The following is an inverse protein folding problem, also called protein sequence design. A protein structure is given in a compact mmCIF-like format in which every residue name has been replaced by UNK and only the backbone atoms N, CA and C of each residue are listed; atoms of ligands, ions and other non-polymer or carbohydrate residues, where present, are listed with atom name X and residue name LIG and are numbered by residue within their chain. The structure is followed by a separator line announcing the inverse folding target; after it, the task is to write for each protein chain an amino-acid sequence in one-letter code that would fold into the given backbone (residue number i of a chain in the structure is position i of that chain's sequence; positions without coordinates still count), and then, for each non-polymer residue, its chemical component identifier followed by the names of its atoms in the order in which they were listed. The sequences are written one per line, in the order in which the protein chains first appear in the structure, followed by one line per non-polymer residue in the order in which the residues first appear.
data_IF_538411481763
#
_entry.id   IF_538411481763
#
_cell.length_a   1.000
_cell.length_b   1.000
_cell.length_c   1.000
_cell.angle_alpha   90.00
_cell.angle_beta   90.00
_cell.angle_gamma   90.00
#
_symmetry.space_group_name_H-M   'P 1'
#
loop_
_entity.id
_entity.type
_entity.pdbx_description
1 polymer ?
#
# COMPACT_ATOMS: atom_id res chain seq x y z
N UNK A 1 24.24 24.07 -5.96
CA UNK A 1 24.28 23.20 -4.82
C UNK A 1 23.72 22.15 -5.94
N UNK A 2 25.09 21.07 -5.48
CA UNK A 2 24.55 19.60 -5.85
C UNK A 2 23.86 18.76 -5.80
N UNK A 3 22.86 18.27 -6.67
CA UNK A 3 21.88 17.15 -6.61
C UNK A 3 22.59 16.03 -5.31
N UNK A 4 22.11 16.18 -5.00
CA UNK A 4 22.26 15.02 -3.56
C UNK A 4 21.79 13.93 -4.09
N UNK A 5 22.88 12.82 -4.71
CA UNK A 5 22.86 11.36 -5.07
C UNK A 5 22.07 10.30 -3.86
N UNK A 6 21.01 9.76 -4.89
CA UNK A 6 20.68 8.80 -3.72
C UNK A 6 21.53 7.95 -2.89
N UNK A 7 21.47 8.09 -1.94
CA UNK A 7 22.25 7.08 -1.04
C UNK A 7 21.89 5.76 -0.73
N UNK A 8 22.05 4.40 -1.37
CA UNK A 8 21.14 3.32 -1.41
C UNK A 8 22.39 2.63 -0.24
N UNK A 9 21.03 2.39 1.54
CA UNK A 9 21.70 1.87 2.20
C UNK A 9 21.78 0.34 2.41
N UNK A 10 23.07 -0.66 2.32
CA UNK A 10 22.36 -2.30 2.36
C UNK A 10 22.64 -2.67 4.13
N UNK A 11 20.73 -3.03 3.74
CA UNK A 11 20.79 -3.34 4.92
C UNK A 11 20.98 -4.82 5.40
N UNK A 12 21.88 -5.45 4.81
CA UNK A 12 22.09 -6.63 4.36
C UNK A 12 20.91 -7.36 4.19
N UNK A 13 20.30 -8.74 5.17
CA UNK A 13 19.49 -9.69 4.68
C UNK A 13 18.45 -9.10 5.56
N UNK A 14 17.31 -9.20 4.27
CA UNK A 14 15.60 -9.35 5.43
C UNK A 14 14.94 -10.37 4.61
N UNK A 15 14.54 -11.22 6.43
CA UNK A 15 13.75 -12.22 7.12
C UNK A 15 12.40 -11.56 7.25
N UNK A 16 11.59 -12.05 6.44
CA UNK A 16 10.09 -12.09 6.97
C UNK A 16 9.49 -13.32 7.21
N UNK A 17 9.28 -13.59 8.34
CA UNK A 17 8.67 -14.57 8.80
C UNK A 17 7.36 -14.49 8.74
N UNK A 18 6.20 -15.33 7.38
CA UNK A 18 4.74 -15.79 8.12
C UNK A 18 4.41 -16.77 8.54
N UNK A 19 4.31 -16.78 9.67
CA UNK A 19 3.71 -17.97 10.18
C UNK A 19 5.11 -18.95 10.36
N UNK A 20 4.54 -19.87 10.15
CA UNK A 20 6.17 -21.10 10.23
C UNK A 20 7.36 -21.22 8.91
N UNK A 21 6.72 -20.35 7.76
CA UNK A 21 7.52 -19.97 7.41
C UNK A 21 8.62 -18.75 6.93
N UNK A 22 9.95 -18.64 6.34
CA UNK A 22 11.12 -17.46 6.26
C UNK A 22 10.72 -17.19 4.61
N UNK A 23 11.13 -16.45 4.69
CA UNK A 23 11.43 -15.76 3.60
C UNK A 23 12.73 -15.35 3.66
N UNK A 24 13.85 -15.29 2.55
CA UNK A 24 14.86 -14.55 2.69
C UNK A 24 14.90 -13.69 1.71
N UNK A 25 15.01 -12.56 1.79
CA UNK A 25 15.87 -11.52 0.48
C UNK A 25 17.07 -11.10 0.87
N UNK A 26 18.21 -11.59 0.47
CA UNK A 26 19.51 -11.67 0.67
C UNK A 26 20.14 -10.04 -0.57
N UNK A 27 20.81 -9.42 0.26
CA UNK A 27 20.80 -7.75 -0.06
C UNK A 27 19.48 -7.17 -0.03
N UNK A 28 18.88 -6.69 0.58
CA UNK A 28 17.99 -5.54 0.61
C UNK A 28 18.27 -4.41 0.63
N UNK A 29 18.76 -3.91 -0.29
CA UNK A 29 19.08 -2.02 -0.84
C UNK A 29 17.69 -1.42 -0.13
N UNK A 30 17.60 -0.82 1.17
CA UNK A 30 16.97 0.59 1.59
C UNK A 30 17.29 1.86 1.40
N UNK A 31 16.31 2.48 0.91
CA UNK A 31 16.38 4.03 0.21
C UNK A 31 17.03 4.87 1.80
N UNK A 32 17.98 5.48 1.41
CA UNK A 32 18.46 6.51 2.82
C UNK A 32 17.64 7.35 2.74
N UNK A 33 17.06 7.89 4.11
CA UNK A 33 15.71 8.46 4.22
C UNK A 33 15.60 9.65 3.80
N UNK A 34 15.17 10.32 2.89
CA UNK A 34 14.96 11.38 2.62
C UNK A 34 13.81 11.36 1.57
N UNK A 35 12.84 11.93 1.66
CA UNK A 35 11.89 11.90 0.20
C UNK A 35 11.74 12.36 -0.82
N UNK A 36 11.24 11.67 -2.06
CA UNK A 36 10.83 11.68 -3.23
C UNK A 36 11.64 11.17 -4.63
N UNK A 37 10.74 10.74 -5.38
CA UNK A 37 11.20 10.44 -6.77
C UNK A 37 12.23 9.64 -7.08
N UNK A 38 11.94 8.08 -7.08
CA UNK A 38 12.69 6.85 -7.31
C UNK A 38 12.10 6.23 -8.42
N UNK A 39 12.98 6.42 -9.22
CA UNK A 39 13.13 5.34 -10.32
C UNK A 39 14.01 4.13 -9.84
N UNK A 40 13.55 3.56 -9.12
CA UNK A 40 13.79 2.23 -8.50
C UNK A 40 12.79 1.15 -9.07
N UNK A 41 13.29 0.32 -9.40
CA UNK A 41 12.44 -0.93 -10.35
C UNK A 41 12.38 -2.57 -8.88
N UNK A 42 11.59 -2.10 -8.14
CA UNK A 42 11.07 -3.10 -7.52
C UNK A 42 11.09 -4.35 -8.42
N UNK A 43 11.56 -5.30 -8.03
CA UNK A 43 11.81 -6.75 -8.95
C UNK A 43 10.30 -7.39 -7.76
N UNK A 44 9.27 -7.56 -8.85
CA UNK A 44 7.99 -7.60 -8.81
C UNK A 44 7.98 -9.46 -8.97
N UNK A 45 8.34 -10.29 -7.24
CA UNK A 45 8.91 -11.41 -7.80
C UNK A 45 7.42 -12.59 -7.16
N UNK A 46 6.08 -12.30 -6.57
CA UNK A 46 5.10 -12.84 -6.86
C UNK A 46 3.78 -11.68 -6.19
N UNK A 47 2.76 -12.16 -6.44
CA UNK A 47 1.58 -11.42 -6.77
C UNK A 47 0.73 -12.08 -5.36
N UNK A 48 1.05 -13.35 -5.31
CA UNK A 48 0.46 -14.66 -4.18
C UNK A 48 1.25 -14.47 -3.13
N UNK A 49 0.19 -14.71 -2.36
CA UNK A 49 0.85 -15.46 -0.75
C UNK A 49 1.53 -16.97 -1.21
N UNK A 50 2.16 -17.13 -0.33
CA UNK A 50 2.65 -18.30 -0.51
C UNK A 50 1.54 -19.54 -0.56
N UNK A 51 1.55 -20.99 -1.17
CA UNK A 51 0.67 -22.11 -1.06
C UNK A 51 0.49 -22.47 0.13
N UNK A 52 1.10 -22.23 1.42
CA UNK A 52 0.92 -22.41 2.81
C UNK A 52 1.32 -21.34 4.14
N UNK A 53 0.72 -19.94 3.30
CA UNK A 53 1.04 -18.75 4.10
C UNK A 53 -0.03 -19.04 5.13
N UNK A 54 0.07 -18.70 6.46
CA UNK A 54 -1.60 -18.26 6.74
C UNK A 54 -2.78 -17.31 6.52
N UNK A 55 -3.74 -17.82 6.72
CA UNK A 55 -4.58 -16.91 5.80
C UNK A 55 -5.02 -15.52 7.14
N UNK A 56 -4.41 -14.09 5.71
CA UNK A 56 -4.20 -12.76 6.67
C UNK A 56 -5.97 -12.34 7.33
N UNK A 57 -6.01 -13.09 8.40
CA UNK A 57 -7.31 -12.90 9.19
C UNK A 57 -6.86 -11.82 10.07
N UNK A 58 -5.88 -11.10 10.23
CA UNK A 58 -5.64 -9.77 11.07
C UNK A 58 -4.70 -10.37 12.35
N UNK A 59 -4.75 -11.26 12.78
CA UNK A 59 -4.06 -12.40 14.06
C UNK A 59 -2.57 -12.52 13.95
N UNK A 60 -1.96 -13.16 12.84
CA UNK A 60 -1.10 -13.69 12.26
C UNK A 60 -0.41 -12.80 12.43
N UNK A 61 1.17 -13.36 12.92
CA UNK A 61 2.00 -11.85 13.28
C UNK A 61 3.02 -12.46 11.81
N UNK A 62 3.11 -11.25 11.44
CA UNK A 62 4.63 -10.62 10.48
C UNK A 62 5.43 -10.25 10.70
N UNK A 63 6.65 -11.30 11.11
CA UNK A 63 8.20 -10.83 11.83
C UNK A 63 8.97 -10.36 10.77
N UNK A 64 9.61 -9.55 10.76
CA UNK A 64 10.68 -8.64 10.06
C UNK A 64 11.71 -8.49 10.62
N UNK A 65 12.79 -8.79 9.79
CA UNK A 65 14.16 -8.64 10.54
C UNK A 65 15.35 -8.21 9.41
N UNK A 66 16.10 -7.45 9.98
CA UNK A 66 16.93 -6.77 9.26
C UNK A 66 18.24 -7.01 10.06
N UNK A 67 19.76 -7.41 9.39
CA UNK A 67 20.49 -7.86 9.80
C UNK A 67 21.36 -6.56 10.30
N UNK A 68 21.12 -5.47 9.47
CA UNK A 68 21.56 -3.75 9.99
C UNK A 68 22.82 -4.18 8.69
N UNK A 69 23.67 -2.77 8.53
CA UNK A 69 24.32 -2.83 7.54
C UNK A 69 25.88 -2.76 8.33
N UNK A 70 26.77 -3.47 6.93
CA UNK A 70 28.18 -3.64 7.07
C UNK A 70 28.94 -2.67 7.45
N UNK A 71 28.63 -1.53 7.34
CA UNK A 71 29.12 0.01 7.97
C UNK A 71 28.93 0.21 9.25
N UNK A 72 27.81 -0.32 9.69
CA UNK A 72 26.99 -0.17 11.10
C UNK A 72 26.33 1.15 11.18
N UNK A 73 26.16 1.77 10.17
CA UNK A 73 24.92 2.99 10.05
C UNK A 73 23.60 2.16 10.24
N UNK A 74 22.92 1.12 10.12
CA UNK A 74 21.80 0.76 10.54
C UNK A 74 22.34 -0.63 11.74
N UNK A 75 21.32 -0.36 12.74
CA UNK A 75 21.62 -1.59 13.53
C UNK A 75 20.34 -2.78 13.44
N UNK A 76 21.09 -4.03 13.63
CA UNK A 76 20.04 -5.02 13.30
C UNK A 76 18.76 -4.59 14.20
N UNK A 77 18.03 -4.97 13.53
CA UNK A 77 16.84 -4.85 14.59
C UNK A 77 15.40 -5.94 13.82
N UNK A 78 14.19 -6.34 15.10
CA UNK A 78 13.06 -7.44 14.38
C UNK A 78 11.46 -6.91 14.62
N UNK A 79 11.11 -6.84 14.50
CA UNK A 79 9.67 -5.93 14.43
C UNK A 79 8.48 -7.02 14.30
N UNK A 80 7.60 -7.66 14.89
CA UNK A 80 6.10 -7.74 14.74
C UNK A 80 5.46 -7.01 14.80
N UNK A 81 4.19 -7.88 13.47
CA UNK A 81 3.08 -6.90 12.92
C UNK A 81 2.06 -7.43 12.47
N UNK A 82 0.92 -7.14 12.80
CA UNK A 82 -0.24 -8.14 12.21
C UNK A 82 -0.68 -7.88 10.83
N UNK A 83 -0.65 -9.15 10.21
CA UNK A 83 -0.87 -9.19 8.60
C UNK A 83 -2.38 -8.46 8.40
N UNK A 84 -2.45 -7.69 8.05
CA UNK A 84 -4.03 -7.20 8.58
C UNK A 84 -5.39 -8.47 7.36
N UNK A 85 -6.04 -8.47 8.15
CA UNK A 85 -7.30 -9.01 7.26
C UNK A 85 -7.58 -9.08 5.71
N UNK A 86 -7.38 -9.73 5.06
CA UNK A 86 -7.72 -9.84 3.29
C UNK A 86 -8.88 -8.69 2.94
N UNK A 87 -8.27 -7.61 1.68
CA UNK A 87 -9.06 -6.65 1.83
C UNK A 87 -9.13 -7.51 0.67
N UNK A 88 -10.83 -6.94 0.60
CA UNK A 88 -11.28 -7.38 -0.56
C UNK A 88 -12.59 -6.13 -1.26
N UNK A 89 -12.16 -5.39 -1.91
CA UNK A 89 -13.17 -4.47 -2.91
C UNK A 89 -14.53 -5.49 -3.04
N UNK A 90 -15.53 -5.12 -3.02
CA UNK A 90 -16.51 -5.92 -3.69
C UNK A 90 -17.68 -5.08 -4.49
N UNK A 91 -17.28 -3.55 -4.12
CA UNK A 91 -18.04 -2.63 -5.58
C UNK A 91 -17.57 -1.52 -5.43
N UNK A 92 -17.75 -0.47 -6.51
CA UNK A 92 -17.01 0.72 -6.76
C UNK A 92 -17.85 1.51 -7.68
N UNK A 93 -18.77 2.06 -7.47
CA UNK A 93 -19.84 2.35 -8.34
C UNK A 93 -19.88 4.16 -8.15
N UNK A 94 -19.99 5.13 -9.44
CA UNK A 94 -20.48 6.83 -9.51
C UNK A 94 -22.08 6.35 -9.69
N UNK A 95 -22.64 7.73 -8.60
CA UNK A 95 -23.81 7.45 -9.10
C UNK A 95 -24.22 9.22 -8.95
N UNK A 96 -25.02 10.01 -9.42
CA UNK A 96 -25.11 11.37 -9.50
C UNK A 96 -23.79 12.36 -9.09
N UNK A 97 -23.39 12.65 -8.03
CA UNK A 97 -22.04 13.51 -7.66
C UNK A 97 -21.13 12.61 -6.55
N UNK A 98 -21.53 11.07 -6.24
CA UNK A 98 -20.72 10.29 -5.42
C UNK A 98 -20.19 9.09 -6.06
N UNK A 99 -18.99 9.04 -5.72
CA UNK A 99 -18.50 7.30 -5.95
C UNK A 99 -18.52 6.69 -4.37
N UNK A 100 -19.49 5.61 -4.18
CA UNK A 100 -19.36 4.87 -3.52
C UNK A 100 -18.22 3.82 -3.90
N UNK A 101 -17.81 3.37 -2.70
CA UNK A 101 -16.87 2.23 -2.50
C UNK A 101 -17.28 1.65 -1.62
N UNK A 102 -17.52 -0.03 -1.88
CA UNK A 102 -17.88 -1.02 -0.94
C UNK A 102 -16.84 -1.95 -0.54
N UNK A 103 -16.64 -2.47 0.75
CA UNK A 103 -15.30 -3.61 0.98
C UNK A 103 -16.02 -4.42 1.92
N UNK A 104 -15.15 -5.66 2.34
CA UNK A 104 -15.95 -6.75 3.10
C UNK A 104 -14.93 -5.49 4.42
N UNK A 105 -15.68 -5.32 5.82
CA UNK A 105 -15.23 -5.04 7.19
C UNK A 105 -14.33 -5.70 7.14
N UNK A 106 -13.57 -5.86 8.58
CA UNK A 106 -12.90 -6.98 9.56
C UNK A 106 -13.77 -7.89 10.21
N UNK A 107 -13.72 -8.38 10.82
CA UNK A 107 -14.33 -9.71 11.57
C UNK A 107 -14.36 -9.25 13.16
N UNK A 108 -15.37 -9.89 13.57
CA UNK A 108 -15.38 -9.26 15.29
C UNK A 108 -14.21 -9.67 15.85
N UNK A 109 -13.39 -8.58 16.19
CA UNK A 109 -11.84 -9.16 17.10
C UNK A 109 -10.78 -8.36 16.71
N UNK A 110 -10.98 -7.30 15.86
CA UNK A 110 -9.76 -6.41 15.30
C UNK A 110 -10.64 -5.25 16.35
N UNK A 111 -9.18 -4.63 16.61
CA UNK A 111 -9.63 -3.31 17.81
C UNK A 111 -9.69 -2.27 16.98
N UNK A 112 -10.61 -1.80 17.20
CA UNK A 112 -11.53 -0.05 16.50
C UNK A 112 -11.46 -0.11 15.61
N UNK A 113 -12.26 1.24 14.65
CA UNK A 113 -11.93 1.42 12.92
C UNK A 113 -10.64 1.75 12.66
N UNK A 114 -10.32 0.82 11.63
CA UNK A 114 -9.28 0.89 11.03
C UNK A 114 -9.25 2.17 10.20
N UNK A 115 -8.47 2.89 9.23
CA UNK A 115 -8.00 3.35 8.46
C UNK A 115 -7.54 2.46 6.91
N UNK A 116 -8.87 2.94 6.10
CA UNK A 116 -8.31 2.23 4.79
C UNK A 116 -7.73 3.41 4.12
N UNK A 117 -6.75 3.23 2.99
CA UNK A 117 -5.83 4.09 2.29
C UNK A 117 -7.01 3.47 0.50
N UNK A 118 -7.55 4.60 0.09
CA UNK A 118 -8.09 4.59 -0.95
C UNK A 118 -7.30 5.79 -2.69
N UNK A 119 -7.19 4.77 -3.70
CA UNK A 119 -6.39 5.45 -4.55
C UNK A 119 -7.31 5.68 -5.57
N UNK A 120 -7.46 6.79 -6.48
CA UNK A 120 -8.13 6.67 -7.02
C UNK A 120 -7.34 7.50 -8.20
N UNK A 121 -7.52 6.45 -9.52
CA UNK A 121 -6.75 7.15 -10.88
C UNK A 121 -7.52 6.65 -12.25
N UNK A 122 -8.53 7.66 -12.76
CA UNK A 122 -8.81 7.83 -13.73
C UNK A 122 -7.86 7.84 -15.17
N UNK A 123 -8.79 6.94 -16.11
CA UNK A 123 -8.05 6.48 -17.54
C UNK A 123 -9.35 6.90 -18.77
N UNK A 124 -8.66 7.82 -19.52
CA UNK A 124 -9.21 7.70 -21.08
C UNK A 124 -9.01 6.42 -21.19
N UNK A 125 -9.83 5.72 -22.56
CA UNK A 125 -10.15 4.98 -23.46
C UNK A 125 -9.64 5.89 -24.69
N UNK A 126 -8.34 5.82 -25.39
CA UNK A 126 -8.12 6.28 -26.54
C UNK A 126 -8.91 4.68 -27.88
N UNK A 127 -8.69 5.78 -29.01
CA UNK A 127 -9.52 4.71 -30.24
C UNK A 127 -9.17 3.91 -30.66
N UNK A 128 -7.44 3.17 -29.71
CA UNK A 128 -7.08 1.91 -30.31
C UNK A 128 -7.46 1.12 -29.22
N UNK A 129 -8.07 1.64 -28.31
CA UNK A 129 -8.54 0.74 -26.69
C UNK A 129 -7.47 0.66 -25.77
N UNK A 130 -6.72 1.68 -26.27
CA UNK A 130 -5.53 1.59 -24.71
C UNK A 130 -6.36 2.75 -23.95
N UNK A 131 -6.16 2.43 -22.34
CA UNK A 131 -6.52 3.09 -21.69
C UNK A 131 -5.29 3.59 -20.66
N UNK A 132 -5.29 5.43 -20.68
CA UNK A 132 -4.22 5.66 -20.25
C UNK A 132 -5.00 6.82 -19.03
N UNK A 133 -4.37 7.00 -18.15
CA UNK A 133 -4.21 7.66 -16.87
C UNK A 133 -4.69 9.47 -17.52
N UNK A 134 -5.44 9.86 -16.56
CA UNK A 134 -5.73 11.43 -17.05
C UNK A 134 -6.34 11.72 -15.49
N UNK A 135 -5.39 13.06 -15.68
CA UNK A 135 -6.18 13.89 -14.29
C UNK A 135 -4.94 13.27 -13.11
N UNK A 136 -4.92 13.62 -12.31
CA UNK A 136 -3.93 13.25 -10.92
C UNK A 136 -4.57 11.85 -10.27
N UNK A 137 -3.81 11.04 -9.68
CA UNK A 137 -4.28 10.09 -8.64
C UNK A 137 -4.39 10.81 -6.93
N UNK A 138 -5.55 10.02 -6.59
CA UNK A 138 -6.16 10.91 -5.55
C UNK A 138 -6.07 9.72 -4.74
N UNK A 139 -5.47 10.26 -3.18
CA UNK A 139 -5.21 9.45 -2.52
C UNK A 139 -6.19 9.80 -1.21
N UNK A 140 -7.32 9.04 -0.34
CA UNK A 140 -8.01 9.50 0.51
C UNK A 140 -8.01 8.27 1.32
N UNK A 141 -8.23 9.17 3.06
CA UNK A 141 -7.96 8.25 4.25
C UNK A 141 -9.89 8.08 4.36
N UNK A 142 -10.38 6.80 4.83
CA UNK A 142 -11.35 6.66 4.81
C UNK A 142 -11.54 5.24 6.09
N UNK A 143 -12.89 5.82 7.20
CA UNK A 143 -12.48 4.70 8.22
C UNK A 143 -13.05 3.08 7.18
N UNK A 144 -12.50 2.35 7.97
CA UNK A 144 -12.79 0.78 7.78
C UNK A 144 -13.81 -0.06 8.02
N UNK A 145 -15.30 0.85 7.67
CA UNK A 145 -16.94 0.86 8.25
C UNK A 145 -17.32 -0.72 6.87
N UNK A 146 -16.74 -0.41 5.80
CA UNK A 146 -16.98 -1.41 4.43
C UNK A 146 -17.73 -0.68 3.67
N UNK A 147 -18.09 0.56 4.04
CA UNK A 147 -18.35 1.53 2.76
C UNK A 147 -17.85 2.71 2.93
N UNK A 148 -17.30 3.64 1.87
CA UNK A 148 -17.12 5.12 2.04
C UNK A 148 -17.87 5.58 0.76
N UNK A 149 -18.89 6.42 1.27
CA UNK A 149 -19.07 7.21 -0.15
C UNK A 149 -18.79 8.95 0.04
N UNK A 150 -18.06 9.14 -1.01
CA UNK A 150 -16.77 10.35 -1.87
C UNK A 150 -17.78 11.22 -3.01
N UNK A 151 -17.80 12.30 -2.49
CA UNK A 151 -18.48 13.78 -3.39
C UNK A 151 -17.51 13.81 -4.44
N UNK A 152 -17.83 13.81 -5.76
CA UNK A 152 -16.83 14.00 -6.83
C UNK A 152 -16.40 15.62 -7.14
N UNK A 153 -17.24 16.28 -6.61
CA UNK A 153 -17.10 17.41 -6.58
C UNK A 153 -15.43 18.21 -5.88
N UNK A 154 -15.54 17.73 -4.69
CA UNK A 154 -13.56 17.95 -4.09
C UNK A 154 -12.51 16.76 -5.17
N UNK A 155 -13.11 15.87 -5.18
CA UNK A 155 -12.10 15.00 -6.09
C UNK A 155 -11.92 15.45 -7.43
N UNK A 156 -12.70 16.23 -8.55
CA UNK A 156 -12.53 16.79 -9.28
C UNK A 156 -11.36 18.03 -9.12
N UNK A 157 -11.78 18.84 -7.96
CA UNK A 157 -11.31 20.06 -7.55
C UNK A 157 -9.77 19.74 -7.12
N UNK A 158 -9.33 18.32 -6.76
CA UNK A 158 -8.12 17.85 -6.01
C UNK A 158 -7.45 18.02 -7.68
N UNK A 159 -7.75 17.50 -8.38
CA UNK A 159 -7.54 17.26 -10.13
C UNK A 159 -7.66 15.39 -10.56
N UNK A 160 -8.65 15.13 -9.53
CA UNK A 160 -9.37 14.04 -10.34
C UNK A 160 -10.38 13.92 -11.58
N UNK A 161 -9.92 13.52 -12.70
CA UNK A 161 -10.50 13.50 -14.39
C UNK A 161 -11.94 12.72 -13.98
N UNK A 162 -12.82 13.25 -13.28
CA UNK A 162 -13.61 12.48 -13.34
C UNK A 162 -14.92 12.06 -14.27
N UNK A 163 -14.66 12.84 -15.43
CA UNK A 163 -15.03 12.74 -16.79
C UNK A 163 -14.36 11.93 -17.70
N UNK A 164 -13.33 11.17 -16.95
CA UNK A 164 -12.55 10.13 -17.94
C UNK A 164 -13.39 8.74 -17.79
N UNK A 165 -13.53 7.72 -18.69
CA UNK A 165 -14.08 7.04 -19.45
C UNK A 165 -14.15 5.37 -18.30
N UNK A 166 -12.81 5.42 -17.47
CA UNK A 166 -12.97 4.42 -16.19
C UNK A 166 -12.38 5.39 -14.93
N UNK A 167 -12.74 4.85 -13.95
CA UNK A 167 -11.65 5.01 -12.55
C UNK A 167 -11.36 3.64 -12.08
N UNK A 168 -10.49 3.47 -11.69
CA UNK A 168 -9.77 2.65 -11.40
C UNK A 168 -9.46 2.46 -10.15
N UNK A 169 -9.97 2.16 -8.86
CA UNK A 169 -10.55 1.98 -7.72
C UNK A 169 -9.20 0.95 -6.72
N UNK A 170 -8.41 1.68 -6.28
CA UNK A 170 -7.39 0.49 -5.60
C UNK A 170 -7.69 0.95 -3.98
N UNK A 171 -7.45 -0.18 -3.35
CA UNK A 171 -7.95 0.12 -1.39
C UNK A 171 -6.93 -0.62 -0.67
N UNK A 172 -6.24 -0.15 0.50
CA UNK A 172 -5.76 -0.99 1.54
C UNK A 172 -5.61 -0.77 2.94
N UNK A 173 -5.74 -1.41 3.18
CA UNK A 173 -5.21 -2.26 4.58
C UNK A 173 -3.97 -2.22 4.94
N UNK A 174 -3.48 -1.36 5.92
CA UNK A 174 -2.14 -1.57 6.32
C UNK A 174 -1.90 -1.72 7.85
N UNK A 175 -0.69 -2.20 8.79
CA UNK A 175 -0.48 -1.70 10.20
C UNK A 175 1.10 -0.99 10.21
N UNK A 176 1.24 -0.44 11.10
CA UNK A 176 2.30 0.27 10.73
C UNK A 176 2.86 0.11 12.39
N UNK A 177 4.39 -0.51 12.11
CA UNK A 177 4.94 -0.28 13.81
C UNK A 177 6.18 0.93 13.40
N UNK A 178 6.53 1.50 14.69
CA UNK A 178 7.45 2.93 14.43
C UNK A 178 8.51 2.04 16.04
N UNK A 179 10.03 1.68 15.29
CA UNK A 179 10.80 2.02 15.63
C UNK A 179 12.24 1.95 15.51
N UNK A 180 12.93 2.76 17.04
CA UNK A 180 14.43 3.09 16.32
C UNK A 180 15.00 1.81 16.37
N UNK A 181 16.24 2.00 15.16
CA UNK A 181 17.32 1.57 14.83
C UNK A 181 18.31 1.99 14.55
N UNK A 182 19.71 1.95 15.82
CA UNK A 182 20.37 2.88 15.73
C UNK A 182 20.48 4.23 16.19
N UNK A 183 21.07 4.68 15.26
CA UNK A 183 20.88 6.19 14.63
C UNK A 183 19.77 6.89 14.09
N UNK A 184 18.59 5.80 13.84
CA UNK A 184 17.70 5.70 12.80
C UNK A 184 16.47 6.15 13.86
N UNK A 185 16.24 7.51 14.44
CA UNK A 185 14.91 7.37 15.46
C UNK A 185 13.90 7.50 15.18
N UNK A 186 13.50 7.12 13.84
CA UNK A 186 11.54 6.52 13.77
C UNK A 186 11.57 5.69 12.55
N UNK A 187 12.09 4.81 12.41
CA UNK A 187 11.99 3.58 10.91
C UNK A 187 10.24 3.23 11.04
N UNK A 188 9.80 3.75 10.63
CA UNK A 188 8.56 3.49 10.16
C UNK A 188 8.49 1.64 9.08
N UNK A 189 8.13 0.56 9.83
CA UNK A 189 7.58 -0.89 9.19
C UNK A 189 6.04 -1.10 8.79
N UNK A 190 5.84 -1.02 7.53
CA UNK A 190 4.66 -0.55 7.33
C UNK A 190 4.21 -2.25 6.13
N UNK A 191 3.15 -2.63 6.67
CA UNK A 191 2.68 -4.46 6.59
C UNK A 191 1.08 -3.78 5.51
N UNK A 192 0.80 -4.36 4.56
CA UNK A 192 0.19 -3.21 3.88
C UNK A 192 -0.82 -4.76 2.41
N UNK A 193 -1.88 -4.57 2.38
CA UNK A 193 -2.51 -5.82 1.67
C UNK A 193 -3.67 -4.46 1.12
N UNK A 194 -3.68 -4.71 -0.47
CA UNK A 194 -4.34 -3.83 -1.57
C UNK A 194 -4.96 -5.04 -2.08
N UNK A 195 -6.49 -4.35 -2.60
CA UNK A 195 -7.40 -4.84 -3.42
C UNK A 195 -7.51 -3.71 -4.56
N UNK A 196 -8.18 -4.18 -6.00
CA UNK A 196 -8.81 -3.17 -7.42
C UNK A 196 -9.22 -3.50 -7.51
N UNK A 197 -10.33 -2.61 -8.27
CA UNK A 197 -11.53 -2.99 -8.42
C UNK A 197 -11.53 -1.55 -9.90
N UNK A 198 -12.09 -1.94 -10.81
CA UNK A 198 -12.33 -0.95 -11.98
C UNK A 198 -13.73 -0.59 -11.98
N UNK A 199 -14.33 0.77 -12.05
CA UNK A 199 -15.16 0.77 -12.19
C UNK A 199 -15.36 2.14 -13.79
N UNK A 200 -17.11 1.40 -14.54
CA UNK A 200 -16.92 2.38 -15.78
C UNK A 200 -17.65 3.78 -14.78
N UNK A 201 -17.99 4.99 -15.24
CA UNK A 201 -18.28 6.17 -15.37
C UNK A 201 -19.11 5.99 -16.43
N UNK A 202 -20.75 5.95 -16.18
CA UNK A 202 -21.35 5.98 -16.79
C UNK A 202 -21.76 7.40 -16.93
N UNK A 203 -21.90 7.90 -17.82
CA UNK A 203 -22.23 9.74 -18.59
C UNK A 203 -23.75 10.00 -18.99
#
# INVERSE_FOLDING_TARGET
AGDRELSMLDAGDLRIQLGGRELVAGLSLVPDILPWLAGVEYVHVDDRLPRLAVDPDGTAPVVVSIDGSPDGTLEPFTVALSIPEAFRLENAGIDDDSLTVDWRPPGRGVAGPGTIVLHLQAFATLPDGVSEPRGEEITCLVADTGQAALALSPLAGSGLAVDADLLRVSASRFDVARMAAGAFGEVEVIVELRGTLYSSTSH
#
